data_IF_650185910446
#
_entry.id   IF_650185910446
#
_cell.length_a   1.000
_cell.length_b   1.000
_cell.length_c   1.000
_cell.angle_alpha   90.00
_cell.angle_beta   90.00
_cell.angle_gamma   90.00
#
_symmetry.space_group_name_H-M   'P 1'
#
loop_
_entity.id
_entity.type
_entity.pdbx_description
1 polymer ?
#
# COMPACT_ATOMS: atom_id res chain seq x y z
N UNK A 1 -44.48 -17.29 62.56
CA UNK A 1 -43.34 -18.28 61.92
C UNK A 1 -43.02 -17.59 60.39
N UNK A 2 -42.59 -16.83 60.05
CA UNK A 2 -42.29 -16.29 58.66
C UNK A 2 -41.66 -16.73 57.49
N UNK A 3 -41.67 -17.16 56.25
CA UNK A 3 -40.81 -17.82 55.88
C UNK A 3 -39.21 -16.67 54.57
N UNK A 4 -38.70 -16.96 54.70
CA UNK A 4 -37.46 -16.91 54.13
C UNK A 4 -37.51 -17.36 52.84
N UNK A 5 -37.65 -16.63 51.77
CA UNK A 5 -37.00 -17.29 50.27
C UNK A 5 -35.87 -16.08 50.07
N UNK A 6 -34.85 -16.69 49.29
CA UNK A 6 -33.52 -16.17 48.88
C UNK A 6 -33.79 -16.73 47.41
N UNK A 7 -34.11 -15.21 45.96
CA UNK A 7 -33.81 -15.18 45.18
C UNK A 7 -32.65 -15.32 44.71
N UNK A 8 -32.21 -16.28 44.29
CA UNK A 8 -30.66 -16.41 43.61
C UNK A 8 -30.96 -15.68 42.21
N UNK A 9 -30.04 -14.36 42.30
CA UNK A 9 -29.87 -14.07 40.99
C UNK A 9 -28.93 -14.30 39.99
N UNK A 10 -28.84 -15.01 39.40
CA UNK A 10 -28.19 -15.70 38.63
C UNK A 10 -27.63 -14.37 37.20
N UNK A 11 -26.21 -13.99 37.92
CA UNK A 11 -25.44 -13.08 37.17
C UNK A 11 -25.04 -13.95 35.87
N UNK A 12 -25.70 -13.39 34.90
CA UNK A 12 -25.04 -13.83 33.25
C UNK A 12 -24.01 -13.04 33.11
N UNK A 13 -23.16 -13.47 33.03
CA UNK A 13 -21.45 -12.99 32.08
C UNK A 13 -21.87 -12.55 30.64
N UNK A 14 -22.53 -11.61 30.32
CA UNK A 14 -22.33 -12.09 28.65
C UNK A 14 -20.82 -11.61 28.11
N UNK A 15 -19.64 -12.56 27.92
CA UNK A 15 -18.70 -12.82 27.64
C UNK A 15 -18.85 -12.16 25.70
N UNK A 16 -18.72 -10.13 25.82
CA UNK A 16 -18.70 -9.74 24.54
C UNK A 16 -17.36 -10.81 23.80
N UNK A 17 -17.06 -11.63 23.13
CA UNK A 17 -16.41 -11.34 22.24
C UNK A 17 -16.72 -10.42 21.15
N UNK A 18 -15.27 -9.21 21.71
CA UNK A 18 -15.49 -8.15 20.40
C UNK A 18 -14.19 -8.52 19.41
N UNK A 19 -15.20 -8.74 18.57
CA UNK A 19 -14.48 -8.50 17.26
C UNK A 19 -13.47 -7.19 17.09
N UNK A 20 -12.52 -6.80 18.19
CA UNK A 20 -11.67 -5.67 17.64
C UNK A 20 -11.58 -5.37 15.94
N UNK A 21 -11.91 -4.19 15.58
CA UNK A 21 -12.24 -3.99 14.06
C UNK A 21 -10.22 -4.04 13.75
N UNK A 22 -10.29 -4.61 12.96
CA UNK A 22 -8.40 -4.81 11.78
C UNK A 22 -8.18 -3.36 11.96
N UNK A 23 -6.77 -3.56 12.57
CA UNK A 23 -6.41 -1.90 12.41
C UNK A 23 -6.30 -1.71 10.91
N UNK A 24 -6.00 -0.20 10.80
CA UNK A 24 -5.77 0.25 9.48
C UNK A 24 -4.12 0.26 9.30
N UNK A 25 -4.29 -0.54 7.68
CA UNK A 25 -2.47 -0.51 7.64
C UNK A 25 -2.30 -0.89 5.85
N UNK A 26 -1.07 -0.89 5.54
CA UNK A 26 -0.94 -0.93 4.41
C UNK A 26 -1.18 -1.97 3.50
N UNK A 27 -1.77 -2.49 2.79
CA UNK A 27 -1.45 -4.29 2.02
C UNK A 27 -0.21 -4.50 1.62
N UNK A 28 0.50 -5.55 2.13
CA UNK A 28 1.51 -6.10 1.40
C UNK A 28 1.91 -7.59 2.06
N UNK A 29 1.17 -8.10 1.55
CA UNK A 29 0.89 -9.34 1.18
C UNK A 29 1.90 -10.15 0.22
N UNK A 30 3.04 -10.73 0.45
CA UNK A 30 4.22 -11.59 -0.10
C UNK A 30 4.08 -13.18 -0.51
N UNK A 31 2.32 -13.66 -0.45
CA UNK A 31 2.57 -15.26 -1.11
C UNK A 31 0.84 -15.08 -1.09
N UNK A 32 0.00 -14.14 -1.53
CA UNK A 32 -0.80 -14.35 -1.48
C UNK A 32 -0.78 -14.21 -3.53
N UNK A 33 -1.92 -14.07 -4.02
CA UNK A 33 -2.19 -14.29 -5.43
C UNK A 33 -2.38 -12.67 -5.60
N UNK A 34 -1.73 -12.11 -6.53
CA UNK A 34 -1.77 -10.25 -7.01
C UNK A 34 -2.42 -10.49 -7.91
N UNK A 35 -3.57 -10.31 -8.32
CA UNK A 35 -4.48 -10.34 -9.46
C UNK A 35 -6.22 -10.17 -9.30
N UNK A 36 -6.44 -9.77 -9.99
CA UNK A 36 -7.60 -8.62 -10.13
C UNK A 36 -7.49 -7.77 -8.90
N UNK A 37 -8.51 -8.12 -8.13
CA UNK A 37 -9.06 -7.12 -6.76
C UNK A 37 -7.75 -7.00 -5.82
N UNK A 38 -6.90 -8.48 -5.71
CA UNK A 38 -5.73 -8.55 -5.16
C UNK A 38 -4.46 -7.87 -5.48
N UNK A 39 -4.75 -7.48 -6.93
CA UNK A 39 -3.29 -7.27 -7.29
C UNK A 39 -2.30 -5.88 -6.46
N UNK A 40 -3.46 -4.72 -6.03
CA UNK A 40 -3.02 -3.84 -5.07
C UNK A 40 -2.51 -4.67 -3.92
N UNK A 41 -2.07 -5.85 -3.37
CA UNK A 41 -2.17 -6.05 -1.98
C UNK A 41 -0.82 -6.45 -2.27
N UNK A 42 0.24 -5.65 -2.97
CA UNK A 42 1.60 -6.10 -2.56
C UNK A 42 1.98 -4.26 -3.50
N UNK A 43 2.43 -3.18 -3.14
CA UNK A 43 2.81 -1.83 -3.60
C UNK A 43 3.44 -2.40 -5.13
N UNK A 44 3.15 -1.20 -5.95
CA UNK A 44 3.29 -1.02 -7.15
C UNK A 44 3.64 0.05 -7.63
N UNK A 45 5.27 0.22 -8.19
CA UNK A 45 5.57 -0.61 -8.66
C UNK A 45 6.73 -0.57 -7.52
N UNK A 46 7.11 -2.22 -7.37
CA UNK A 46 7.96 -2.84 -6.47
C UNK A 46 8.97 -3.91 -6.99
N UNK A 47 10.12 -3.78 -7.07
CA UNK A 47 11.47 -4.66 -7.39
C UNK A 47 10.49 -6.40 -7.02
N UNK A 48 10.14 -6.60 -5.67
CA UNK A 48 9.64 -7.99 -5.93
C UNK A 48 8.30 -8.56 -6.97
N UNK A 49 8.20 -7.62 -7.66
CA UNK A 49 7.28 -7.87 -8.84
C UNK A 49 7.95 -7.29 -9.98
N UNK A 50 8.99 -8.05 -10.30
CA UNK A 50 10.45 -7.99 -11.20
C UNK A 50 10.40 -9.48 -11.47
N UNK A 51 10.18 -10.19 -12.71
CA UNK A 51 10.68 -11.50 -13.25
C UNK A 51 11.89 -11.37 -14.55
N UNK A 52 12.82 -11.37 -14.10
CA UNK A 52 13.93 -11.80 -14.58
C UNK A 52 14.68 -10.10 -15.29
N UNK A 53 14.10 -9.35 -14.07
CA UNK A 53 14.54 -7.91 -14.44
C UNK A 53 13.06 -6.81 -15.16
N UNK A 54 12.04 -7.80 -15.58
CA UNK A 54 10.82 -7.19 -16.65
C UNK A 54 10.03 -7.13 -14.98
N UNK A 55 8.77 -5.75 -15.60
CA UNK A 55 7.84 -6.01 -14.75
C UNK A 55 6.69 -7.34 -14.86
N UNK A 56 6.64 -7.93 -13.79
CA UNK A 56 5.21 -8.56 -13.60
C UNK A 56 3.82 -7.63 -13.79
N UNK A 57 2.82 -8.44 -14.60
CA UNK A 57 1.50 -7.40 -14.92
C UNK A 57 0.74 -8.51 -15.13
N UNK A 58 0.98 -9.99 -15.00
CA UNK A 58 -0.11 -10.79 -14.90
C UNK A 58 -0.89 -11.00 -14.83
N UNK A 59 -1.06 -9.99 -13.10
CA UNK A 59 -2.59 -10.05 -12.30
C UNK A 59 -3.23 -8.78 -12.78
N UNK A 60 -3.05 -7.89 -13.38
CA UNK A 60 -3.28 -6.32 -13.55
C UNK A 60 -4.95 -6.25 -13.53
N UNK A 61 -5.35 -5.54 -13.09
CA UNK A 61 -6.99 -5.33 -13.35
C UNK A 61 -7.34 -5.45 -14.48
N UNK A 62 -8.08 -6.43 -15.63
CA UNK A 62 -8.49 -6.37 -16.65
C UNK A 62 -10.07 -6.68 -16.88
N UNK A 63 -10.98 -6.68 -15.85
CA UNK A 63 -12.83 -7.24 -15.83
C UNK A 63 -13.43 -7.24 -17.33
N UNK A 64 -12.78 -6.26 -18.04
CA UNK A 64 -13.49 -6.10 -19.38
C UNK A 64 -12.77 -6.92 -20.28
N UNK A 65 -11.36 -7.41 -20.22
CA UNK A 65 -10.93 -8.08 -21.13
C UNK A 65 -10.44 -7.24 -22.58
N UNK A 66 -10.19 -5.88 -22.03
CA UNK A 66 -10.44 -5.05 -22.99
C UNK A 66 -8.71 -5.06 -23.83
N UNK A 67 -8.84 -5.55 -25.30
CA UNK A 67 -7.27 -5.31 -26.11
C UNK A 67 -6.44 -4.49 -25.64
N UNK A 68 -7.10 -3.48 -25.91
CA UNK A 68 -5.91 -1.80 -25.59
C UNK A 68 -5.65 -2.18 -24.19
N UNK A 69 -6.05 -2.65 -22.85
CA UNK A 69 -5.54 -2.96 -22.19
C UNK A 69 -4.25 -4.12 -22.63
N UNK A 70 -4.48 -4.81 -22.93
CA UNK A 70 -3.56 -6.32 -22.85
C UNK A 70 -2.67 -5.79 -23.58
N UNK A 71 -2.41 -4.86 -24.74
CA UNK A 71 -1.52 -4.14 -25.61
C UNK A 71 -0.56 -3.31 -24.85
N UNK A 72 -1.21 -2.33 -24.00
CA UNK A 72 -0.11 -1.44 -22.96
C UNK A 72 0.37 -2.30 -22.41
N UNK A 73 -0.01 -3.21 -21.36
CA UNK A 73 0.54 -4.47 -20.47
C UNK A 73 1.66 -5.67 -21.47
N UNK A 74 1.53 -5.96 -22.44
CA UNK A 74 2.69 -6.10 -22.94
C UNK A 74 3.29 -5.47 -23.51
N UNK A 75 3.38 -4.50 -23.68
CA UNK A 75 4.72 -3.21 -23.61
C UNK A 75 5.59 -2.87 -22.73
N UNK A 76 4.75 -2.91 -21.63
CA UNK A 76 4.81 -2.67 -20.28
C UNK A 76 5.70 -3.94 -19.78
N UNK A 77 5.35 -5.19 -19.74
CA UNK A 77 6.26 -6.18 -19.32
C UNK A 77 7.27 -6.28 -20.41
N UNK A 78 7.52 -5.95 -21.53
CA UNK A 78 8.56 -5.94 -22.23
C UNK A 78 10.18 -4.86 -21.96
N UNK A 79 9.83 -4.24 -20.88
CA UNK A 79 10.63 -3.22 -20.22
C UNK A 79 11.38 -3.84 -19.28
N UNK A 80 12.63 -3.13 -19.81
CA UNK A 80 13.81 -3.92 -18.43
C UNK A 80 13.43 -2.69 -17.17
N UNK A 81 13.01 -2.90 -15.93
CA UNK A 81 12.68 -2.37 -14.84
C UNK A 81 11.32 -1.33 -14.89
N UNK A 82 11.06 -0.72 -13.99
CA UNK A 82 10.17 0.44 -14.18
C UNK A 82 10.56 1.45 -14.51
N UNK A 83 9.69 2.32 -15.14
CA UNK A 83 9.59 3.86 -15.67
C UNK A 83 10.51 4.66 -15.24
N UNK A 84 11.32 5.68 -15.55
CA UNK A 84 11.79 6.43 -14.45
C UNK A 84 11.04 8.03 -13.85
N UNK A 85 9.46 7.81 -14.58
CA UNK A 85 8.97 8.85 -14.12
C UNK A 85 7.29 7.51 -13.32
N UNK A 86 7.99 6.69 -12.27
CA UNK A 86 6.94 5.95 -11.74
C UNK A 86 5.56 6.29 -11.09
N UNK A 87 4.47 5.71 -11.17
CA UNK A 87 3.29 6.50 -9.95
C UNK A 87 3.34 5.45 -9.16
N UNK A 88 3.85 5.52 -7.76
CA UNK A 88 3.64 4.24 -6.63
C UNK A 88 2.03 4.44 -6.45
N UNK A 89 1.50 3.39 -6.21
CA UNK A 89 0.33 3.11 -5.40
C UNK A 89 0.32 1.99 -4.29
N UNK A 90 -0.30 2.52 -3.50
CA UNK A 90 -0.10 1.91 -1.73
C UNK A 90 -1.79 1.51 -1.76
N UNK A 91 -2.31 0.36 -1.17
CA UNK A 91 -3.17 0.01 -1.18
C UNK A 91 -3.40 0.38 0.63
N UNK A 92 -4.40 0.85 1.36
CA UNK A 92 -4.72 0.56 2.74
C UNK A 92 -6.17 -0.11 2.98
N UNK A 93 -5.94 -0.88 4.22
CA UNK A 93 -6.56 -1.80 4.37
C UNK A 93 -7.15 -1.75 5.67
N UNK A 94 -8.63 -2.21 6.38
CA UNK A 94 -8.54 -2.10 7.45
C UNK A 94 -10.00 -2.17 7.83
N UNK A 95 -10.90 -2.89 8.81
CA UNK A 95 -12.15 -2.28 8.97
C UNK A 95 -12.38 -0.72 9.38
N UNK A 96 -12.77 -0.09 8.48
CA UNK A 96 -13.25 0.88 8.60
C UNK A 96 -14.69 1.32 9.17
N UNK A 97 -15.17 2.36 9.47
CA UNK A 97 -16.95 2.04 9.14
C UNK A 97 -16.91 2.05 7.42
N UNK A 98 -18.13 1.66 7.10
CA UNK A 98 -18.62 1.56 5.90
C UNK A 98 -18.96 3.36 5.67
N UNK A 99 -18.86 3.45 4.31
CA UNK A 99 -18.09 4.39 4.14
C UNK A 99 -16.68 5.49 4.38
N UNK A 100 -16.25 5.11 5.32
CA UNK A 100 -14.60 6.42 5.63
C UNK A 100 -13.57 5.19 4.60
N UNK A 101 -13.07 6.75 4.41
CA UNK A 101 -11.90 6.24 3.35
C UNK A 101 -10.77 5.78 4.24
N UNK A 102 -10.31 4.47 4.23
CA UNK A 102 -8.94 3.84 4.43
C UNK A 102 -7.74 4.40 4.22
N UNK A 103 -7.46 5.00 2.85
CA UNK A 103 -6.61 6.00 2.49
C UNK A 103 -6.89 7.76 3.14
N UNK A 104 -5.65 8.27 3.60
CA UNK A 104 -5.70 9.41 3.73
C UNK A 104 -6.05 10.68 2.64
N UNK A 105 -6.97 11.94 3.30
CA UNK A 105 -7.38 12.22 1.35
C UNK A 105 -6.52 13.24 1.39
N UNK A 106 -6.08 13.36 -0.07
CA UNK A 106 -4.76 13.74 -0.65
C UNK A 106 -5.15 14.30 -2.19
N UNK A 107 -4.87 15.72 -2.69
CA UNK A 107 -4.86 16.18 -4.33
C UNK A 107 -3.36 16.00 -4.69
N UNK A 108 -3.10 15.62 -5.32
CA UNK A 108 -2.52 16.12 -6.32
C UNK A 108 -1.46 17.69 -6.95
N UNK A 109 -2.13 18.37 -5.88
CA UNK A 109 -1.69 19.98 -5.24
C UNK A 109 -0.90 19.33 -4.04
N UNK A 110 -0.55 18.65 -3.52
CA UNK A 110 -0.21 18.22 -2.34
C UNK A 110 1.17 18.05 -2.45
N UNK A 111 2.36 19.18 -2.92
CA UNK A 111 3.85 18.45 -2.84
C UNK A 111 4.22 17.99 -1.40
N UNK A 112 5.04 16.80 -1.32
CA UNK A 112 5.71 16.46 -0.50
C UNK A 112 7.14 16.73 -0.46
N UNK A 113 7.42 17.38 -0.05
CA UNK A 113 9.08 18.24 -0.27
C UNK A 113 9.91 18.18 1.11
N UNK A 114 9.31 18.39 2.20
CA UNK A 114 10.00 19.16 3.09
C UNK A 114 10.37 17.75 4.22
N UNK A 115 11.59 18.64 5.15
CA UNK A 115 12.32 17.36 5.61
C UNK A 115 11.16 16.30 6.79
N UNK A 116 10.07 17.07 6.95
CA UNK A 116 8.97 16.23 8.04
C UNK A 116 8.19 15.66 6.85
N UNK A 117 8.04 15.92 5.71
CA UNK A 117 7.29 15.21 4.96
C UNK A 117 6.36 14.02 5.08
N UNK A 118 5.54 13.33 5.25
CA UNK A 118 4.80 12.59 5.73
C UNK A 118 5.16 10.94 4.42
N UNK A 119 5.28 11.65 2.98
CA UNK A 119 6.05 10.54 2.62
C UNK A 119 7.49 11.07 1.30
N UNK A 120 8.27 10.28 1.02
CA UNK A 120 9.38 10.32 0.65
C UNK A 120 10.12 9.27 -0.44
N UNK A 121 10.47 9.84 -1.20
CA UNK A 121 10.97 9.53 -2.58
C UNK A 121 12.46 9.34 -2.64
N UNK A 122 13.64 8.65 -2.33
CA UNK A 122 14.92 8.80 -2.16
C UNK A 122 15.43 8.00 -3.16
N UNK A 123 16.70 8.70 -3.53
CA UNK A 123 17.98 7.48 -4.09
C UNK A 123 18.33 6.58 -2.95
N UNK A 124 18.26 5.29 -3.79
CA UNK A 124 18.49 4.07 -2.28
C UNK A 124 20.16 3.42 -2.76
N UNK A 125 20.14 3.51 -4.34
CA UNK A 125 21.02 3.02 -4.68
C UNK A 125 22.76 2.60 -4.20
N UNK A 126 23.28 1.77 -3.79
CA UNK A 126 24.75 2.03 -3.40
C UNK A 126 25.91 2.35 -4.01
N UNK A 127 25.22 2.58 -5.60
CA UNK A 127 26.47 2.60 -6.75
C UNK A 127 25.94 4.19 -7.28
N UNK A 128 24.73 5.21 -6.91
CA UNK A 128 24.52 6.27 -7.42
C UNK A 128 25.19 6.97 -6.70
N UNK A 129 26.16 8.16 -7.35
CA UNK A 129 26.28 9.57 -7.10
C UNK A 129 25.50 10.50 -6.12
N UNK A 130 24.35 10.40 -6.79
CA UNK A 130 23.15 10.94 -5.70
C UNK A 130 22.34 9.99 -4.45
N UNK A 131 23.32 9.51 -4.55
CA UNK A 131 22.49 8.36 -3.13
C UNK A 131 22.29 9.18 -1.75
N UNK A 132 20.89 8.69 -1.30
CA UNK A 132 20.51 10.02 -0.20
C UNK A 132 19.48 11.14 -0.61
N UNK A 133 19.84 11.44 -1.88
CA UNK A 133 18.99 12.76 -3.13
C UNK A 133 17.60 12.43 -2.67
N UNK A 134 16.79 12.99 -1.72
CA UNK A 134 15.36 13.56 -2.14
C UNK A 134 14.63 14.25 -2.99
N UNK A 135 13.79 13.16 -3.46
CA UNK A 135 12.67 13.97 -4.51
C UNK A 135 11.71 14.38 -4.46
N UNK A 136 10.67 15.45 -4.52
CA UNK A 136 9.52 15.92 -4.10
C UNK A 136 8.53 15.27 -4.61
N UNK A 137 7.56 14.56 -4.20
CA UNK A 137 6.47 14.11 -4.59
C UNK A 137 5.41 14.68 -4.30
N UNK A 138 3.95 14.36 -5.04
CA UNK A 138 2.29 14.61 -4.94
C UNK A 138 2.47 13.35 -5.48
N UNK A 139 0.53 13.47 -4.10
CA UNK A 139 0.04 12.28 -3.60
C UNK A 139 -1.44 12.44 -4.10
N UNK A 140 -2.42 11.13 -4.37
CA UNK A 140 -3.42 11.55 -4.85
C UNK A 140 -4.41 10.11 -4.41
N UNK A 141 -5.41 10.21 -3.57
CA UNK A 141 -6.53 9.70 -3.01
C UNK A 141 -7.40 9.07 -4.40
N UNK A 142 -7.12 7.78 -4.84
CA UNK A 142 -8.11 7.56 -5.96
C UNK A 142 -9.53 7.36 -5.83
N UNK A 143 -10.36 7.87 -6.52
CA UNK A 143 -11.89 6.85 -6.26
C UNK A 143 -11.71 5.88 -6.65
N UNK A 144 -13.04 5.36 -5.68
CA UNK A 144 -13.15 3.87 -6.11
C UNK A 144 -13.66 3.38 -7.37
N UNK A 145 -13.18 2.71 -8.03
CA UNK A 145 -13.38 2.54 -9.24
C UNK A 145 -13.14 0.62 -9.65
N UNK A 146 -13.26 0.08 -10.90
CA UNK A 146 -13.38 -1.64 -11.17
C UNK A 146 -12.12 -1.67 -11.29
N UNK A 147 -10.35 -0.53 -10.66
CA UNK A 147 -9.29 -0.98 -11.40
C UNK A 147 -8.45 -0.54 -10.00
N UNK A 148 -9.27 0.07 -9.41
CA UNK A 148 -8.30 0.91 -7.80
C UNK A 148 -8.77 0.55 -6.87
N UNK A 149 -10.02 -0.06 -6.91
CA UNK A 149 -10.28 -0.98 -5.78
C UNK A 149 -10.63 0.41 -4.84
N UNK A 150 -10.19 -0.15 -3.41
CA UNK A 150 -10.88 0.57 -2.37
C UNK A 150 -9.19 1.23 -1.43
N UNK A 151 -9.37 2.45 -0.61
CA UNK A 151 -7.92 2.86 -0.16
C UNK A 151 -6.94 2.97 -0.82
N UNK A 152 -6.70 2.98 -2.29
CA UNK A 152 -5.63 3.19 -3.13
C UNK A 152 -5.16 5.13 -3.07
N UNK A 153 -4.25 4.76 -2.71
CA UNK A 153 -3.55 6.43 -2.87
C UNK A 153 -1.80 6.65 -4.12
N UNK A 154 -1.79 7.13 -5.01
CA UNK A 154 -0.94 7.17 -5.52
C UNK A 154 -0.13 7.91 -4.78
N UNK A 155 1.41 8.40 -5.46
CA UNK A 155 2.55 8.61 -5.29
C UNK A 155 3.56 9.11 -6.37
N UNK A 156 3.84 10.32 -6.84
CA UNK A 156 4.30 10.23 -8.15
C UNK A 156 5.65 11.38 -7.97
N UNK A 157 6.90 11.00 -8.70
CA UNK A 157 7.72 12.56 -8.27
C UNK A 157 6.99 13.72 -9.18
N UNK A 158 7.20 14.77 -8.48
CA UNK A 158 6.67 16.22 -9.32
C UNK A 158 6.45 15.80 -10.28
N UNK A 159 5.65 16.46 -11.36
CA UNK A 159 5.62 16.81 -12.53
C UNK A 159 6.84 17.56 -13.10
N UNK A 160 7.41 17.18 -13.95
CA UNK A 160 8.61 17.68 -14.53
C UNK A 160 9.76 17.10 -13.97
N UNK A 161 9.87 16.45 -13.23
CA UNK A 161 10.87 15.58 -12.96
C UNK A 161 11.11 14.22 -13.14
N UNK A 162 12.18 13.82 -13.38
CA UNK A 162 12.78 12.59 -14.40
C UNK A 162 13.53 12.00 -13.57
N UNK A 163 13.46 11.00 -12.62
CA UNK A 163 14.23 10.02 -12.50
C UNK A 163 15.62 9.09 -13.50
N UNK A 164 16.79 9.42 -12.78
CA UNK A 164 18.14 8.82 -13.38
C UNK A 164 17.46 7.46 -13.58
N UNK A 165 17.70 6.79 -14.97
CA UNK A 165 17.85 5.25 -15.45
C UNK A 165 18.34 4.07 -14.61
N UNK A 166 18.03 2.78 -14.18
CA UNK A 166 19.06 2.21 -13.74
C UNK A 166 19.56 2.53 -12.09
N UNK A 167 18.40 3.10 -11.12
CA UNK A 167 18.99 3.56 -10.18
C UNK A 167 17.94 3.15 -9.63
N UNK A 168 18.19 2.56 -7.92
CA UNK A 168 17.31 1.96 -7.17
C UNK A 168 16.40 2.81 -6.22
N UNK A 169 15.57 3.58 -6.22
CA UNK A 169 14.56 4.39 -5.27
C UNK A 169 13.69 3.94 -4.31
N UNK A 170 13.40 4.14 -3.40
CA UNK A 170 12.59 4.27 -2.35
C UNK A 170 11.57 4.94 -2.57
N UNK A 171 9.76 4.76 -2.43
CA UNK A 171 8.98 5.72 -1.71
C UNK A 171 8.75 4.97 -1.06
N UNK A 172 8.41 5.81 0.33
CA UNK A 172 8.83 6.05 2.36
C UNK A 172 7.68 6.34 2.50
N UNK A 173 6.65 5.59 3.27
CA UNK A 173 5.73 6.38 3.42
C UNK A 173 5.77 6.10 5.53
N UNK A 174 5.77 7.19 6.11
CA UNK A 174 6.36 8.02 7.47
C UNK A 174 4.63 7.66 7.94
N UNK A 175 4.84 7.44 9.24
CA UNK A 175 3.67 7.15 10.48
C UNK A 175 2.69 8.40 10.25
N UNK A 176 3.53 9.57 9.80
CA UNK A 176 2.39 10.92 10.03
C UNK A 176 1.92 11.10 8.55
N UNK A 177 1.95 9.93 7.74
CA UNK A 177 1.54 10.06 6.50
C UNK A 177 -0.22 9.61 6.26
N UNK A 178 -0.28 8.44 7.62
CA UNK A 178 -1.71 7.98 7.57
C UNK A 178 -1.38 7.49 9.40
N UNK A 179 -3.19 7.46 9.84
CA UNK A 179 -3.09 6.50 10.99
C UNK A 179 -3.13 5.23 10.15
N UNK A 180 -1.82 4.76 10.22
CA UNK A 180 -2.23 2.95 9.87
C UNK A 180 -0.98 2.37 10.72
N UNK A 181 -1.07 0.99 10.85
CA UNK A 181 -0.11 0.51 11.54
C UNK A 181 1.07 0.19 10.57
N UNK A 182 2.29 -0.29 10.70
CA UNK A 182 3.34 -1.23 9.58
C UNK A 182 2.70 -2.35 9.19
N UNK A 183 2.77 -2.53 7.86
CA UNK A 183 2.25 -4.17 7.88
C UNK A 183 2.53 -4.87 8.18
N UNK A 184 2.73 -6.27 8.95
CA UNK A 184 2.91 -7.13 9.86
C UNK A 184 4.40 -8.05 9.49
N UNK A 185 4.62 -8.07 8.46
CA UNK A 185 5.86 -8.19 7.48
C UNK A 185 7.23 -7.79 8.06
N UNK A 186 6.95 -5.95 8.18
CA UNK A 186 8.02 -5.11 9.10
C UNK A 186 8.14 -6.02 10.18
N UNK A 187 7.46 -6.07 11.03
CA UNK A 187 8.47 -6.79 11.99
C UNK A 187 9.24 -7.81 12.40
N UNK A 188 9.48 -8.42 11.38
CA UNK A 188 10.15 -9.52 11.07
C UNK A 188 11.61 -9.03 10.35
N UNK A 189 10.89 -8.32 9.39
CA UNK A 189 12.52 -7.52 9.02
C UNK A 189 12.79 -6.75 9.79
N UNK A 190 12.12 -5.77 11.13
CA UNK A 190 13.00 -4.84 12.04
C UNK A 190 13.67 -6.25 13.14
N UNK A 191 13.43 -7.22 13.36
CA UNK A 191 13.93 -8.17 14.07
C UNK A 191 15.02 -9.15 13.18
N UNK A 192 15.76 -8.53 12.21
CA UNK A 192 16.40 -8.97 11.65
C UNK A 192 16.31 -10.34 10.91
N UNK A 193 14.94 -10.94 10.53
CA UNK A 193 14.40 -12.10 10.38
C UNK A 193 13.71 -11.83 8.78
N UNK A 194 13.96 -12.53 7.76
CA UNK A 194 13.01 -13.03 6.65
C UNK A 194 11.40 -13.18 7.41
N UNK A 195 10.71 -12.38 6.35
CA UNK A 195 9.22 -12.38 6.49
C UNK A 195 8.52 -13.28 5.44
N UNK A 196 7.63 -14.66 6.18
CA UNK A 196 7.01 -15.16 5.64
C UNK A 196 6.35 -14.69 4.08
N UNK A 197 6.55 -15.45 3.08
CA UNK A 197 6.45 -15.14 2.04
C UNK A 197 6.06 -16.61 1.08
#
# INVERSE_FOLDING_TARGET
>A
MASLRPTFASLVCLAACGNDPAPNTVAFDLDGPLAGDTFWDLPFPSDLRLVDGKPDLTGFPNPRTLPVIEDLLSTARARAGFPVMPIAWFRFTGSGSAGDSLAPEHASTDVLLDDDAPALLIDIDPASPARGTRYPLVAQTMPRDTFTGDGLVALAPRPGIVLEGHTRYAFVLRDSFADAEPPPAFAALAADRTPAG
#
